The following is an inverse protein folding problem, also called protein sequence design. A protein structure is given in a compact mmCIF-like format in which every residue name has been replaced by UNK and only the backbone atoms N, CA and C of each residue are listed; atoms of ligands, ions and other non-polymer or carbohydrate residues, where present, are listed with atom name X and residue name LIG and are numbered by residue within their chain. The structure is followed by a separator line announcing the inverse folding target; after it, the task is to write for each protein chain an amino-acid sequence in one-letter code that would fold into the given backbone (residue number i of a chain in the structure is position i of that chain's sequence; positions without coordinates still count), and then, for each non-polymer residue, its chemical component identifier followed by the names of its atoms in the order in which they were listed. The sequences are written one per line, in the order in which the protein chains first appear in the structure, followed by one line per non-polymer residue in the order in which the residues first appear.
data_IF_224626613522
#
_entry.id   IF_224626613522
#
_cell.length_a   1.000
_cell.length_b   1.000
_cell.length_c   1.000
_cell.angle_alpha   90.00
_cell.angle_beta   90.00
_cell.angle_gamma   90.00
#
_symmetry.space_group_name_H-M   'P 1'
#
loop_
_entity.id
_entity.type
_entity.pdbx_description
1 polymer ?
#
# COMPACT_ATOMS: atom_id res chain seq x y z
N UNK A 1 -28.86 78.93 -32.64
CA UNK A 1 -30.52 79.53 -32.53
C UNK A 1 -30.20 80.14 -30.86
N UNK A 2 -29.28 81.50 -30.95
CA UNK A 2 -29.58 81.90 -29.69
C UNK A 2 -28.98 83.38 -30.49
N UNK A 3 -30.58 84.60 -30.62
CA UNK A 3 -30.50 85.66 -31.33
C UNK A 3 -29.69 86.76 -30.40
N UNK A 4 -28.72 87.14 -30.59
CA UNK A 4 -27.90 88.20 -30.34
C UNK A 4 -28.44 89.67 -31.14
N UNK A 5 -29.07 90.41 -30.27
CA UNK A 5 -29.55 91.70 -31.13
C UNK A 5 -28.43 93.37 -30.31
N UNK A 6 -28.67 93.48 -31.92
CA UNK A 6 -27.97 94.39 -31.36
C UNK A 6 -28.38 96.24 -30.72
N UNK A 7 -27.64 96.59 -30.47
CA UNK A 7 -28.03 98.09 -29.79
C UNK A 7 -28.44 99.13 -30.75
N UNK A 8 -29.71 99.77 -30.73
CA UNK A 8 -29.66 100.64 -31.61
C UNK A 8 -29.19 102.07 -31.27
N UNK A 9 -28.18 102.69 -31.76
CA UNK A 9 -27.70 104.30 -31.87
C UNK A 9 -29.02 105.25 -31.79
N UNK A 10 -29.17 106.07 -30.74
CA UNK A 10 -29.85 107.04 -30.90
C UNK A 10 -28.67 108.22 -31.46
N UNK A 11 -28.89 109.08 -32.22
CA UNK A 11 -29.01 110.27 -32.99
C UNK A 11 -29.76 111.66 -32.05
N UNK A 12 -28.84 112.47 -31.34
CA UNK A 12 -29.65 113.27 -31.37
C UNK A 12 -29.63 114.66 -31.89
N UNK A 13 -30.96 115.05 -32.95
CA UNK A 13 -31.16 116.16 -33.46
C UNK A 13 -30.98 117.70 -32.62
N UNK A 14 -30.79 118.72 -33.10
CA UNK A 14 -31.44 120.39 -32.62
C UNK A 14 -30.15 120.69 -31.42
N UNK A 15 -30.10 122.01 -31.55
CA UNK A 15 -30.44 123.32 -32.55
C UNK A 15 -29.55 124.34 -32.47
N UNK A 16 -29.34 125.31 -33.48
CA UNK A 16 -29.17 126.16 -33.88
C UNK A 16 -29.64 127.30 -33.17
N UNK A 17 -28.51 128.11 -31.91
CA UNK A 17 -28.37 128.95 -31.77
C UNK A 17 -27.82 129.52 -30.62
N UNK A 18 -26.39 130.33 -30.27
CA UNK A 18 -25.92 131.09 -29.32
C UNK A 18 -25.52 130.70 -28.22
N UNK A 19 -24.11 130.18 -27.80
CA UNK A 19 -23.29 130.99 -26.85
C UNK A 19 -22.02 130.43 -26.79
N UNK A 20 -21.29 130.92 -26.98
CA UNK A 20 -19.40 130.03 -27.37
C UNK A 20 -18.55 130.01 -26.31
N UNK A 21 -18.90 130.27 -24.81
CA UNK A 21 -17.66 130.44 -24.09
C UNK A 21 -17.75 129.60 -22.69
N UNK A 22 -18.75 128.69 -22.36
CA UNK A 22 -18.12 127.18 -21.37
C UNK A 22 -18.15 125.94 -21.85
N UNK A 23 -17.91 125.61 -23.44
CA UNK A 23 -17.49 124.44 -23.98
C UNK A 23 -16.13 124.14 -23.37
N UNK A 24 -14.66 124.69 -23.57
CA UNK A 24 -13.52 124.32 -23.83
C UNK A 24 -13.30 123.89 -23.12
N UNK A 25 -13.78 123.81 -21.38
CA UNK A 25 -13.02 123.04 -20.32
C UNK A 25 -13.94 121.43 -20.16
N UNK A 26 -15.16 121.72 -20.00
CA UNK A 26 -15.93 120.49 -20.75
C UNK A 26 -15.85 119.76 -21.48
N UNK A 27 -15.16 120.36 -22.52
CA UNK A 27 -14.74 119.64 -23.96
C UNK A 27 -13.70 119.00 -23.85
N UNK A 28 -12.43 119.57 -23.38
CA UNK A 28 -11.23 118.78 -22.78
C UNK A 28 -11.55 117.11 -22.00
N UNK A 29 -12.26 117.58 -20.50
CA UNK A 29 -12.40 116.79 -19.77
C UNK A 29 -13.14 115.40 -20.37
N UNK A 30 -14.07 115.92 -21.18
CA UNK A 30 -14.98 114.72 -22.12
C UNK A 30 -14.26 114.10 -22.82
N UNK A 31 -13.37 114.53 -23.29
CA UNK A 31 -12.22 114.11 -24.38
C UNK A 31 -11.25 113.15 -24.21
N UNK A 32 -10.29 113.77 -22.64
CA UNK A 32 -9.66 113.06 -22.04
C UNK A 32 -10.48 111.64 -21.47
N UNK A 33 -11.30 111.52 -20.85
CA UNK A 33 -12.65 110.49 -20.37
C UNK A 33 -13.20 109.90 -21.65
N UNK A 34 -13.33 110.00 -23.02
CA UNK A 34 -13.46 109.42 -24.27
C UNK A 34 -12.27 108.96 -24.87
N UNK A 35 -11.29 109.21 -25.04
CA UNK A 35 -10.10 108.39 -25.03
C UNK A 35 -9.43 107.44 -23.94
N UNK A 36 -9.51 107.63 -22.78
CA UNK A 36 -9.89 106.44 -21.95
C UNK A 36 -10.55 105.23 -21.97
N UNK A 37 -11.98 105.74 -22.35
CA UNK A 37 -12.94 104.77 -22.74
C UNK A 37 -12.65 104.14 -23.62
N UNK A 38 -12.36 104.49 -25.15
CA UNK A 38 -11.95 104.17 -26.31
C UNK A 38 -10.77 103.30 -26.14
N UNK A 39 -9.59 103.41 -25.34
CA UNK A 39 -8.47 102.93 -25.34
C UNK A 39 -8.90 101.36 -24.25
N UNK A 40 -9.70 101.48 -22.93
CA UNK A 40 -10.07 100.52 -22.36
C UNK A 40 -11.18 99.63 -23.68
N UNK A 41 -11.75 99.85 -24.25
CA UNK A 41 -12.78 99.11 -25.61
C UNK A 41 -11.49 98.77 -26.53
N UNK A 42 -10.68 99.19 -27.13
CA UNK A 42 -9.69 98.68 -28.06
C UNK A 42 -8.93 97.95 -27.40
N UNK A 43 -8.61 97.47 -26.28
CA UNK A 43 -7.22 96.97 -25.36
C UNK A 43 -8.62 95.25 -24.98
N UNK A 44 -9.95 95.78 -24.66
CA UNK A 44 -10.78 94.71 -24.56
C UNK A 44 -11.37 93.79 -25.98
N UNK A 45 -11.14 94.81 -27.10
CA UNK A 45 -11.49 94.38 -28.34
C UNK A 45 -10.11 93.55 -28.81
N UNK A 46 -9.18 93.92 -28.64
CA UNK A 46 -7.46 93.59 -28.94
C UNK A 46 -7.27 92.15 -28.07
N UNK A 47 -8.15 91.98 -26.71
CA UNK A 47 -8.18 90.78 -26.09
C UNK A 47 -9.32 89.77 -26.91
N UNK A 48 -10.17 90.54 -26.92
CA UNK A 48 -11.32 89.36 -27.14
C UNK A 48 -10.44 89.13 -29.14
N UNK A 49 -10.06 89.59 -30.06
CA UNK A 49 -8.91 89.04 -30.93
C UNK A 49 -8.17 88.21 -30.92
N UNK A 50 -7.15 88.58 -29.70
CA UNK A 50 -6.67 87.28 -29.55
C UNK A 50 -7.12 86.12 -28.86
N UNK A 51 -8.28 86.21 -28.36
CA UNK A 51 -8.90 84.82 -28.09
C UNK A 51 -9.42 84.43 -28.87
N UNK A 52 -9.97 84.96 -30.05
CA UNK A 52 -10.05 84.95 -31.04
C UNK A 52 -9.18 83.63 -32.28
N UNK A 53 -8.28 84.42 -32.15
CA UNK A 53 -7.10 83.66 -32.94
C UNK A 53 -6.36 82.27 -31.70
N UNK A 54 -6.33 82.38 -31.00
CA UNK A 54 -6.02 81.28 -29.72
C UNK A 54 -7.05 80.22 -30.25
N UNK A 55 -8.67 80.47 -30.18
CA UNK A 55 -9.29 79.80 -30.54
C UNK A 55 -9.40 79.03 -31.69
N UNK A 56 -8.81 79.82 -32.92
CA UNK A 56 -9.03 79.23 -34.27
C UNK A 56 -7.59 78.28 -34.12
N UNK A 57 -6.65 78.64 -34.04
CA UNK A 57 -5.79 77.93 -33.67
C UNK A 57 -5.55 75.96 -32.76
N UNK A 58 -6.61 76.36 -31.81
CA UNK A 58 -6.76 75.17 -30.97
C UNK A 58 -7.59 74.13 -31.93
N UNK A 59 -9.13 75.06 -32.32
CA UNK A 59 -9.79 74.48 -33.07
C UNK A 59 -9.10 73.63 -34.68
N UNK A 60 -8.03 73.98 -35.20
CA UNK A 60 -7.57 73.63 -36.15
C UNK A 60 -6.80 72.35 -36.17
N UNK A 61 -6.00 72.81 -34.84
CA UNK A 61 -5.46 71.87 -33.93
C UNK A 61 -6.62 70.04 -33.53
N UNK A 62 -7.57 70.71 -32.91
CA UNK A 62 -8.84 69.71 -32.96
C UNK A 62 -9.24 68.77 -34.13
N UNK A 63 -9.61 69.70 -35.31
CA UNK A 63 -9.78 69.02 -36.72
C UNK A 63 -8.77 68.32 -37.35
N UNK A 64 -6.87 68.79 -36.92
CA UNK A 64 -6.20 67.99 -37.04
C UNK A 64 -5.96 66.53 -36.71
N UNK A 65 -6.01 66.73 -35.35
CA UNK A 65 -5.97 65.32 -34.19
C UNK A 65 -7.72 64.58 -35.02
N UNK A 66 -8.70 65.26 -35.36
CA UNK A 66 -9.67 64.41 -35.23
C UNK A 66 -9.68 63.54 -36.83
N UNK A 67 -8.70 64.57 -37.83
CA UNK A 67 -8.10 63.79 -39.21
C UNK A 67 -7.42 62.63 -38.64
N UNK A 68 -6.22 62.58 -37.75
CA UNK A 68 -5.60 61.60 -37.17
C UNK A 68 -6.07 60.50 -36.68
N UNK A 69 -6.95 60.44 -35.57
CA UNK A 69 -7.87 59.07 -34.76
C UNK A 69 -8.71 58.88 -35.73
N UNK A 70 -9.09 59.53 -36.59
CA UNK A 70 -10.66 59.09 -37.81
C UNK A 70 -9.73 57.91 -38.71
N UNK A 71 -8.44 58.04 -39.29
CA UNK A 71 -7.31 57.85 -40.16
C UNK A 71 -7.14 56.35 -39.18
N UNK A 72 -6.93 56.72 -38.01
CA UNK A 72 -6.41 55.45 -37.28
C UNK A 72 -6.74 54.47 -36.80
N UNK A 73 -8.39 55.04 -36.51
CA UNK A 73 -9.70 54.23 -36.33
C UNK A 73 -9.94 53.22 -37.66
N UNK A 74 -10.30 53.89 -38.47
CA UNK A 74 -9.59 53.05 -39.48
C UNK A 74 -8.77 52.00 -39.95
N UNK A 75 -7.99 52.18 -39.61
CA UNK A 75 -6.36 51.50 -39.86
C UNK A 75 -6.39 50.83 -39.20
N UNK A 76 -7.14 50.57 -37.89
CA UNK A 76 -7.37 49.66 -36.04
C UNK A 76 -8.73 48.74 -36.82
N UNK A 77 -9.53 49.29 -37.48
CA UNK A 77 -10.43 48.52 -37.78
C UNK A 77 -10.24 47.34 -39.08
N UNK A 78 -10.07 47.95 -39.55
CA UNK A 78 -9.02 46.86 -40.97
C UNK A 78 -8.37 45.74 -40.45
N UNK A 79 -7.12 46.22 -39.70
CA UNK A 79 -6.88 45.04 -39.06
C UNK A 79 -7.26 44.50 -38.09
N UNK A 80 -7.89 44.80 -37.40
CA UNK A 80 -9.16 43.66 -36.78
C UNK A 80 -10.02 42.69 -37.37
N UNK A 81 -10.54 43.43 -38.29
CA UNK A 81 -11.40 42.55 -39.44
C UNK A 81 -10.61 41.91 -39.86
N UNK A 82 -9.50 42.19 -41.11
CA UNK A 82 -8.87 41.51 -41.97
C UNK A 82 -7.72 40.58 -40.98
N UNK A 83 -6.88 40.98 -40.85
CA UNK A 83 -5.72 39.88 -40.25
C UNK A 83 -5.91 39.69 -39.05
N UNK A 84 -6.45 40.07 -37.81
CA UNK A 84 -7.08 39.01 -36.71
C UNK A 84 -7.96 38.21 -36.99
N UNK A 85 -8.91 38.43 -37.70
CA UNK A 85 -9.72 37.21 -38.07
C UNK A 85 -9.35 36.37 -39.18
N UNK A 86 -8.57 37.10 -39.68
CA UNK A 86 -8.20 35.65 -40.83
C UNK A 86 -6.92 34.85 -40.03
N UNK A 87 -6.21 35.50 -39.26
CA UNK A 87 -5.56 34.86 -38.49
C UNK A 87 -6.28 34.06 -37.75
N UNK A 88 -7.06 34.68 -36.82
CA UNK A 88 -7.99 33.43 -35.97
C UNK A 88 -8.63 32.15 -36.59
N UNK A 89 -8.71 32.53 -37.54
CA UNK A 89 -9.52 31.17 -38.52
C UNK A 89 -8.53 30.86 -39.52
N UNK A 90 -7.41 30.82 -39.31
CA UNK A 90 -6.12 30.36 -39.60
C UNK A 90 -5.72 29.55 -38.47
N UNK A 91 -4.89 30.03 -37.10
CA UNK A 91 -5.32 29.45 -36.04
C UNK A 91 -6.09 28.30 -35.80
N UNK A 92 -7.62 28.97 -35.63
CA UNK A 92 -8.58 27.97 -35.70
C UNK A 92 -8.19 26.33 -36.44
N UNK A 93 -8.50 27.21 -38.01
CA UNK A 93 -7.97 25.11 -38.90
C UNK A 93 -6.45 24.47 -38.09
N UNK A 94 -5.80 25.55 -38.24
CA UNK A 94 -4.35 24.60 -37.57
C UNK A 94 -4.71 23.78 -36.32
N UNK A 95 -4.93 24.45 -35.27
CA UNK A 95 -5.34 23.69 -34.29
C UNK A 95 -6.69 22.75 -33.97
N UNK A 96 -7.44 22.70 -35.14
CA UNK A 96 -8.41 21.75 -35.60
C UNK A 96 -7.86 20.64 -36.43
N UNK A 97 -6.65 20.85 -37.16
CA UNK A 97 -6.12 19.70 -38.08
C UNK A 97 -5.06 19.49 -37.51
N UNK A 98 -4.12 19.82 -36.39
CA UNK A 98 -3.50 19.11 -35.65
C UNK A 98 -4.22 18.57 -34.13
N UNK A 99 -5.10 18.88 -33.91
CA UNK A 99 -6.28 17.72 -32.74
C UNK A 99 -6.38 16.39 -33.60
N UNK A 100 -6.77 16.51 -34.71
CA UNK A 100 -7.29 15.53 -35.62
C UNK A 100 -5.75 15.06 -35.81
N UNK A 101 -5.15 15.43 -35.95
CA UNK A 101 -3.72 14.77 -36.61
C UNK A 101 -3.44 13.76 -34.97
N UNK A 102 -3.77 15.00 -33.75
CA UNK A 102 -3.04 14.01 -32.62
C UNK A 102 -3.86 12.37 -32.24
N UNK A 103 -5.26 12.87 -32.38
CA UNK A 103 -6.25 11.35 -32.38
C UNK A 103 -5.57 10.39 -33.59
N UNK A 104 -5.49 10.67 -34.62
CA UNK A 104 -5.26 9.66 -35.65
C UNK A 104 -3.85 9.04 -34.82
N UNK A 105 -2.89 9.60 -34.51
CA UNK A 105 -1.43 9.42 -34.06
C UNK A 105 -1.77 8.70 -33.15
N UNK A 106 -2.65 9.05 -31.70
CA UNK A 106 -2.95 8.36 -30.70
C UNK A 106 -3.51 6.56 -31.10
N UNK A 107 -4.24 6.69 -31.92
CA UNK A 107 -4.65 5.21 -32.07
C UNK A 107 -4.05 4.53 -32.79
N UNK A 108 -3.26 5.10 -34.06
CA UNK A 108 -2.18 4.76 -34.58
C UNK A 108 -1.38 3.68 -33.48
N UNK A 109 -0.69 4.47 -32.47
CA UNK A 109 -0.02 3.66 -31.46
C UNK A 109 -0.71 2.74 -30.57
N UNK A 110 -1.98 2.87 -30.11
CA UNK A 110 -2.96 2.21 -29.19
C UNK A 110 -3.05 1.29 -30.20
N UNK A 111 -3.21 0.87 -31.65
CA UNK A 111 -3.23 -0.53 -32.66
C UNK A 111 -1.96 -0.89 -32.54
N UNK A 112 -0.70 0.02 -32.43
CA UNK A 112 0.85 -0.78 -32.85
C UNK A 112 0.74 -1.41 -31.30
N UNK A 113 0.54 -0.89 -30.12
CA UNK A 113 0.76 -1.23 -28.90
C UNK A 113 0.06 -3.08 -28.88
N UNK A 114 -1.38 -3.33 -29.17
CA UNK A 114 -1.77 -4.40 -29.46
C UNK A 114 -1.17 -5.41 -30.11
N UNK A 115 -0.78 -5.07 -31.27
CA UNK A 115 0.22 -5.70 -32.24
C UNK A 115 1.13 -6.25 -31.86
N UNK A 116 2.15 -5.42 -30.94
CA UNK A 116 3.44 -5.48 -30.16
C UNK A 116 3.13 -6.84 -29.16
N UNK A 117 1.92 -6.41 -28.44
CA UNK A 117 1.86 -7.70 -27.65
C UNK A 117 0.49 -9.01 -28.14
N UNK A 118 0.69 -8.73 -29.18
CA UNK A 118 0.48 -10.04 -30.66
C UNK A 118 1.12 -11.25 -30.55
N UNK A 119 2.23 -10.00 -31.33
CA UNK A 119 3.21 -10.62 -31.09
C UNK A 119 3.99 -11.16 -30.22
N UNK A 120 4.48 -10.78 -29.07
CA UNK A 120 4.72 -11.33 -27.87
C UNK A 120 3.83 -12.45 -27.32
N UNK A 121 2.63 -12.39 -27.46
CA UNK A 121 1.56 -13.68 -26.99
C UNK A 121 2.78 -14.46 -28.00
N UNK A 122 2.40 -14.27 -29.38
CA UNK A 122 2.75 -15.34 -30.41
C UNK A 122 4.37 -16.29 -30.18
N UNK A 123 5.03 -15.06 -29.76
CA UNK A 123 6.67 -15.58 -29.07
C UNK A 123 6.65 -16.52 -27.80
N UNK A 124 5.88 -16.54 -27.22
CA UNK A 124 5.37 -16.96 -25.80
C UNK A 124 4.59 -18.50 -26.24
N UNK A 125 3.42 -18.31 -27.05
CA UNK A 125 3.13 -19.94 -27.34
C UNK A 125 3.85 -20.77 -28.03
N UNK A 126 4.62 -20.43 -28.96
CA UNK A 126 5.84 -20.86 -29.72
C UNK A 126 7.18 -21.23 -28.84
N UNK A 127 7.30 -20.47 -27.37
CA UNK A 127 8.01 -20.60 -26.38
C UNK A 127 7.77 -21.76 -25.86
N UNK A 128 7.05 -22.03 -25.60
CA UNK A 128 6.18 -22.79 -24.25
C UNK A 128 6.23 -23.81 -25.15
N UNK A 129 5.81 -24.00 -26.05
CA UNK A 129 5.45 -25.38 -26.89
C UNK A 129 7.01 -25.57 -27.54
N UNK A 130 7.80 -25.05 -27.99
CA UNK A 130 9.10 -25.30 -28.07
C UNK A 130 9.59 -25.90 -27.08
N UNK A 131 9.89 -25.10 -25.76
CA UNK A 131 10.51 -25.56 -24.70
C UNK A 131 10.13 -26.93 -24.06
N UNK A 132 8.57 -27.20 -24.10
CA UNK A 132 8.15 -28.17 -23.49
C UNK A 132 8.66 -29.60 -24.30
N UNK A 133 9.20 -29.53 -25.93
CA UNK A 133 9.48 -30.59 -26.48
C UNK A 133 10.54 -31.14 -26.77
N UNK A 134 11.40 -31.02 -27.34
CA UNK A 134 12.84 -31.90 -27.42
C UNK A 134 13.44 -31.21 -26.08
N UNK A 135 13.82 -30.09 -25.83
CA UNK A 135 14.75 -29.58 -25.38
C UNK A 135 14.52 -29.83 -23.51
N UNK A 136 12.92 -30.14 -23.17
CA UNK A 136 12.75 -30.72 -21.88
C UNK A 136 12.55 -29.53 -21.20
N UNK A 137 13.26 -28.08 -21.33
CA UNK A 137 13.59 -27.47 -20.28
C UNK A 137 12.31 -26.48 -20.02
N UNK A 138 11.73 -27.03 -18.74
CA UNK A 138 11.06 -26.60 -17.97
C UNK A 138 10.98 -25.07 -17.14
N UNK A 139 12.02 -24.82 -17.08
CA UNK A 139 12.18 -23.09 -16.70
C UNK A 139 11.98 -21.78 -17.31
N UNK A 140 12.62 -22.26 -18.67
CA UNK A 140 11.98 -21.67 -19.77
C UNK A 140 10.59 -21.99 -20.31
N UNK A 141 10.35 -22.67 -19.97
CA UNK A 141 8.86 -23.12 -20.49
C UNK A 141 7.56 -22.46 -19.19
N UNK A 142 8.04 -21.72 -18.19
CA UNK A 142 7.38 -21.27 -17.29
C UNK A 142 7.37 -20.17 -17.53
N UNK A 143 8.64 -19.47 -17.79
CA UNK A 143 9.29 -18.05 -18.14
C UNK A 143 8.14 -17.65 -19.04
N UNK A 144 8.05 -18.29 -20.23
CA UNK A 144 7.52 -17.86 -21.37
C UNK A 144 5.34 -18.23 -20.71
N UNK A 145 5.52 -18.82 -20.13
CA UNK A 145 3.78 -18.65 -19.36
C UNK A 145 4.05 -17.33 -18.44
N UNK A 146 5.25 -17.25 -17.53
CA UNK A 146 4.75 -15.98 -16.73
C UNK A 146 4.94 -14.16 -17.86
N UNK A 147 5.64 -14.54 -18.59
CA UNK A 147 5.77 -12.85 -19.50
C UNK A 147 4.14 -13.32 -20.24
N UNK A 148 3.78 -14.14 -20.56
CA UNK A 148 2.31 -14.70 -21.17
C UNK A 148 1.37 -14.57 -20.31
N UNK A 149 1.33 -14.37 -18.95
CA UNK A 149 0.41 -13.73 -17.89
C UNK A 149 0.28 -12.28 -17.44
N UNK A 150 1.74 -11.65 -18.25
CA UNK A 150 1.44 -10.31 -18.65
C UNK A 150 0.43 -9.39 -19.16
N UNK A 151 0.37 -9.91 -20.05
CA UNK A 151 -0.56 -9.38 -20.95
C UNK A 151 -1.78 -9.29 -20.97
N UNK A 152 -2.58 -8.62 -21.47
CA UNK A 152 -4.12 -8.35 -20.74
C UNK A 152 -4.98 -9.46 -21.46
N UNK A 153 -5.88 -10.03 -20.96
CA UNK A 153 -6.68 -10.60 -20.84
C UNK A 153 -7.65 -10.68 -22.47
N UNK A 154 -8.04 -9.60 -22.58
CA UNK A 154 -8.86 -9.15 -23.87
C UNK A 154 -8.03 -9.06 -25.16
N UNK A 155 -6.46 -9.33 -25.41
CA UNK A 155 -5.33 -9.17 -26.25
C UNK A 155 -5.71 -11.06 -26.57
N UNK A 156 -5.56 -11.90 -25.11
CA UNK A 156 -5.28 -13.36 -25.33
C UNK A 156 -6.63 -14.01 -26.05
N UNK A 157 -8.26 -13.79 -25.20
CA UNK A 157 -9.20 -13.66 -26.17
C UNK A 157 -8.99 -12.62 -27.03
N UNK A 158 -8.65 -12.29 -28.22
CA UNK A 158 -9.26 -11.41 -28.59
C UNK A 158 -9.15 -12.11 -30.34
N UNK A 159 -10.14 -12.03 -30.68
CA UNK A 159 -10.40 -12.22 -32.51
C UNK A 159 -9.05 -12.25 -33.47
N UNK A 160 -8.39 -11.24 -33.19
CA UNK A 160 -7.07 -11.10 -33.81
C UNK A 160 -5.67 -11.79 -33.33
N UNK A 161 -6.11 -12.12 -32.39
CA UNK A 161 -4.92 -13.10 -31.60
C UNK A 161 -5.42 -14.42 -31.68
N UNK A 162 -6.66 -14.85 -32.03
CA UNK A 162 -7.08 -16.69 -32.46
C UNK A 162 -6.61 -16.61 -34.25
N UNK A 163 -6.06 -15.48 -35.00
CA UNK A 163 -6.64 -15.88 -36.45
C UNK A 163 -5.00 -15.74 -36.39
N UNK A 164 -3.97 -15.01 -35.53
CA UNK A 164 -2.11 -14.68 -36.07
C UNK A 164 -1.69 -15.46 -34.83
N UNK A 165 -1.93 -16.25 -34.31
CA UNK A 165 -1.00 -16.74 -33.16
C UNK A 165 -0.63 -18.03 -33.51
N UNK A 166 -1.97 -18.82 -34.27
CA UNK A 166 -1.99 -20.28 -34.60
C UNK A 166 -1.47 -20.75 -35.57
N UNK A 167 0.09 -21.69 -35.31
CA UNK A 167 0.78 -21.94 -36.43
C UNK A 167 0.46 -23.24 -36.60
N UNK A 168 1.16 -23.72 -37.98
CA UNK A 168 0.72 -24.90 -38.34
C UNK A 168 1.22 -26.35 -37.26
N UNK A 169 2.18 -26.52 -36.56
CA UNK A 169 2.52 -26.72 -35.31
C UNK A 169 1.71 -26.98 -34.16
N UNK A 170 0.95 -25.40 -33.69
CA UNK A 170 -0.27 -25.65 -32.86
C UNK A 170 -1.73 -24.62 -33.12
N UNK A 171 -2.45 -25.60 -33.54
CA UNK A 171 -3.44 -25.01 -34.41
C UNK A 171 -4.62 -24.39 -33.52
N UNK A 172 -4.05 -24.80 -32.35
CA UNK A 172 -5.05 -24.35 -31.37
C UNK A 172 -5.34 -22.78 -30.64
N UNK A 173 -6.13 -22.33 -30.34
CA UNK A 173 -6.29 -20.46 -29.95
C UNK A 173 -5.16 -20.64 -28.95
N UNK A 174 -4.62 -19.46 -29.01
CA UNK A 174 -3.68 -19.29 -27.81
C UNK A 174 -3.91 -19.17 -26.38
N UNK A 175 -5.45 -18.91 -25.81
CA UNK A 175 -5.16 -19.02 -24.69
C UNK A 175 -5.87 -20.56 -24.25
N UNK A 176 -6.29 -21.30 -25.15
CA UNK A 176 -6.47 -22.92 -25.28
C UNK A 176 -4.99 -23.28 -25.14
N UNK A 177 -4.44 -23.29 -25.72
CA UNK A 177 -2.81 -23.57 -25.29
C UNK A 177 -1.73 -23.40 -24.35
N UNK A 178 -2.06 -22.11 -23.91
CA UNK A 178 -1.63 -21.90 -22.83
C UNK A 178 -2.03 -22.23 -21.38
N UNK A 179 -3.16 -22.68 -21.37
CA UNK A 179 -3.92 -23.36 -19.93
C UNK A 179 -3.55 -24.07 -20.26
N UNK A 180 -3.66 -25.38 -21.67
CA UNK A 180 -2.82 -26.97 -21.18
C UNK A 180 -1.41 -26.96 -21.17
N UNK A 181 -0.60 -26.03 -21.38
CA UNK A 181 0.96 -25.61 -21.21
C UNK A 181 0.88 -25.52 -19.68
N UNK A 182 0.06 -25.07 -19.11
CA UNK A 182 0.19 -24.88 -17.11
C UNK A 182 -0.60 -25.86 -16.46
N UNK A 183 -1.45 -26.36 -17.24
CA UNK A 183 -1.97 -27.75 -16.77
C UNK A 183 -0.77 -28.87 -16.48
N UNK A 184 -0.31 -28.71 -17.18
CA UNK A 184 0.70 -30.01 -17.82
C UNK A 184 1.97 -29.87 -17.06
N UNK A 185 2.27 -28.53 -16.87
CA UNK A 185 3.49 -28.04 -16.27
C UNK A 185 3.22 -28.35 -14.90
N UNK A 186 1.83 -28.06 -14.30
CA UNK A 186 1.38 -28.12 -12.79
C UNK A 186 1.69 -29.20 -12.77
N UNK A 187 0.96 -30.37 -13.36
CA UNK A 187 1.10 -32.08 -12.87
C UNK A 187 2.66 -32.57 -13.06
N UNK A 188 3.88 -32.03 -14.03
CA UNK A 188 4.57 -32.40 -13.82
C UNK A 188 5.25 -31.69 -12.85
N UNK A 189 5.73 -30.53 -12.57
CA UNK A 189 6.14 -30.13 -11.09
C UNK A 189 5.34 -30.76 -9.80
N UNK A 190 4.30 -31.20 -10.06
CA UNK A 190 3.61 -31.95 -8.88
C UNK A 190 5.09 -33.29 -8.91
N UNK A 191 4.80 -33.89 -9.88
CA UNK A 191 5.32 -35.15 -9.73
C UNK A 191 7.16 -35.25 -9.46
N UNK A 192 7.24 -34.41 -9.52
CA UNK A 192 9.05 -33.90 -9.77
C UNK A 192 9.20 -32.98 -8.18
N UNK A 193 8.25 -32.49 -7.53
CA UNK A 193 8.80 -31.96 -6.38
C UNK A 193 8.45 -33.67 -5.45
N UNK A 194 7.65 -34.59 -5.67
CA UNK A 194 7.23 -35.22 -4.45
C UNK A 194 8.25 -36.35 -4.57
N UNK A 195 8.72 -36.34 -5.69
CA UNK A 195 10.15 -37.18 -6.44
C UNK A 195 11.44 -36.79 -5.55
N UNK A 196 11.55 -35.47 -5.79
CA UNK A 196 12.20 -34.54 -4.98
C UNK A 196 12.54 -34.82 -3.35
N UNK A 197 11.28 -34.70 -2.86
CA UNK A 197 10.72 -34.70 -1.68
C UNK A 197 11.66 -36.03 -0.95
N UNK A 198 11.01 -37.21 -1.50
CA UNK A 198 11.44 -38.62 -1.03
C UNK A 198 12.88 -38.78 -1.56
N UNK A 199 13.51 -37.96 -2.70
CA UNK A 199 15.12 -38.21 -2.72
C UNK A 199 15.64 -37.47 -1.25
N UNK A 200 14.94 -36.61 -0.72
CA UNK A 200 15.73 -35.75 0.21
C UNK A 200 16.67 -34.25 -0.37
N UNK A 201 16.52 -34.32 -1.94
CA UNK A 201 17.02 -33.18 -2.66
C UNK A 201 16.43 -31.81 -2.15
N UNK A 202 17.19 -31.38 -1.26
CA UNK A 202 16.73 -30.26 -1.13
C UNK A 202 16.77 -28.79 -2.18
N UNK A 203 18.11 -28.68 -2.73
CA UNK A 203 17.84 -28.05 -3.98
C UNK A 203 17.04 -28.00 -4.86
N UNK A 204 16.43 -29.23 -5.76
CA UNK A 204 15.49 -29.54 -6.70
C UNK A 204 14.31 -29.14 -6.07
N UNK A 205 14.29 -29.98 -4.60
CA UNK A 205 12.57 -29.32 -4.23
C UNK A 205 12.57 -27.52 -4.08
N UNK A 206 13.34 -26.94 -3.83
CA UNK A 206 13.50 -25.35 -3.86
C UNK A 206 13.56 -24.81 -5.87
N UNK A 207 14.42 -25.55 -6.53
CA UNK A 207 13.77 -25.29 -8.07
C UNK A 207 12.54 -25.58 -8.40
N UNK A 208 11.88 -26.67 -8.62
CA UNK A 208 10.31 -26.44 -8.50
C UNK A 208 9.55 -25.63 -7.96
N UNK A 209 9.73 -25.58 -6.18
CA UNK A 209 9.18 -24.51 -5.54
C UNK A 209 9.14 -23.33 -6.09
N UNK A 210 10.19 -22.72 -6.86
CA UNK A 210 10.52 -20.90 -7.58
C UNK A 210 9.38 -21.10 -8.91
N UNK A 211 9.29 -22.32 -9.49
CA UNK A 211 8.62 -22.48 -10.66
C UNK A 211 7.01 -22.21 -10.65
N UNK A 212 6.11 -22.81 -9.26
CA UNK A 212 4.62 -22.64 -9.26
C UNK A 212 4.15 -21.03 -9.84
N UNK A 213 4.75 -20.30 -8.88
CA UNK A 213 4.32 -18.78 -9.40
C UNK A 213 4.41 -18.35 -10.64
N UNK A 214 5.56 -18.67 -11.33
CA UNK A 214 5.38 -18.33 -12.79
C UNK A 214 4.35 -19.16 -14.07
N UNK A 215 3.65 -19.82 -13.51
CA UNK A 215 2.80 -20.77 -14.10
C UNK A 215 1.40 -20.24 -13.58
N UNK A 216 1.60 -19.25 -12.54
CA UNK A 216 0.34 -18.63 -12.36
C UNK A 216 -0.50 -19.64 -11.31
N UNK A 217 0.07 -20.50 -10.77
CA UNK A 217 -0.38 -21.76 -9.78
C UNK A 217 0.17 -21.62 -8.33
N UNK A 218 0.22 -20.18 -7.58
CA UNK A 218 1.38 -20.01 -6.77
C UNK A 218 0.17 -20.70 -5.28
N UNK A 219 -1.10 -20.79 -5.39
CA UNK A 219 -1.69 -21.57 -4.32
C UNK A 219 -1.44 -23.37 -4.32
N UNK A 220 -1.27 -24.13 -5.19
CA UNK A 220 -0.83 -25.16 -5.59
C UNK A 220 0.75 -25.36 -4.66
N UNK A 221 1.77 -24.52 -5.58
CA UNK A 221 3.05 -24.69 -5.02
C UNK A 221 3.41 -24.44 -3.20
N UNK A 222 2.45 -23.64 -2.55
CA UNK A 222 2.50 -23.09 -1.51
C UNK A 222 1.63 -24.43 -0.22
N UNK A 223 0.71 -25.08 -0.88
CA UNK A 223 0.27 -26.17 -0.17
C UNK A 223 0.99 -27.34 0.21
N UNK A 224 1.60 -27.53 -1.13
CA UNK A 224 2.88 -28.90 -1.14
C UNK A 224 3.82 -28.34 -0.74
N UNK A 225 4.65 -27.26 -0.82
CA UNK A 225 5.49 -26.87 0.15
C UNK A 225 4.73 -26.68 1.63
N UNK A 226 4.24 -26.56 2.10
CA UNK A 226 3.81 -26.37 3.85
C UNK A 226 3.49 -28.10 3.68
N UNK A 227 3.32 -29.25 2.97
CA UNK A 227 3.08 -30.45 3.10
C UNK A 227 4.48 -30.85 3.37
N UNK A 228 5.44 -30.82 2.76
CA UNK A 228 6.67 -30.96 2.44
C UNK A 228 7.29 -30.81 4.10
N UNK A 229 7.47 -29.65 4.43
CA UNK A 229 7.83 -29.08 5.62
C UNK A 229 7.41 -29.20 7.12
N UNK A 230 5.92 -29.46 7.20
CA UNK A 230 5.64 -30.43 7.83
C UNK A 230 5.91 -31.66 7.94
N UNK A 231 6.31 -32.22 7.12
CA UNK A 231 6.43 -33.68 7.02
C UNK A 231 8.13 -33.89 7.67
N UNK A 232 9.11 -33.02 6.65
CA UNK A 232 10.00 -32.57 7.65
C UNK A 232 9.97 -32.43 9.21
N UNK A 233 9.22 -31.34 9.99
CA UNK A 233 8.95 -31.32 11.26
C UNK A 233 8.53 -32.25 11.91
N UNK A 234 7.33 -33.43 11.59
CA UNK A 234 7.06 -34.50 12.02
C UNK A 234 8.08 -35.54 12.20
N UNK A 235 9.06 -35.63 11.15
CA UNK A 235 10.05 -36.72 11.35
C UNK A 235 11.14 -36.46 11.95
N UNK A 236 11.59 -34.86 12.50
CA UNK A 236 12.30 -34.53 13.17
C UNK A 236 11.64 -34.80 14.51
N UNK A 237 10.58 -34.11 15.04
CA UNK A 237 10.02 -34.65 16.26
C UNK A 237 9.74 -35.90 16.89
N UNK A 238 9.30 -36.91 16.30
CA UNK A 238 9.63 -38.04 16.47
C UNK A 238 10.88 -38.86 16.28
N UNK A 239 11.96 -38.23 15.28
CA UNK A 239 13.28 -39.05 15.63
C UNK A 239 13.85 -38.62 17.04
N UNK A 240 13.47 -37.09 17.88
CA UNK A 240 13.70 -36.43 18.74
C UNK A 240 13.29 -37.61 20.01
N UNK A 241 11.91 -37.99 19.86
CA UNK A 241 11.11 -38.78 21.04
C UNK A 241 11.85 -39.81 21.62
N UNK A 242 12.27 -40.66 19.81
CA UNK A 242 12.56 -41.95 20.08
C UNK A 242 14.11 -42.12 20.23
N UNK A 243 14.73 -41.17 20.01
CA UNK A 243 16.49 -41.08 20.67
C UNK A 243 15.91 -40.95 22.34
N UNK A 244 15.36 -39.79 22.96
CA UNK A 244 15.30 -40.10 23.87
C UNK A 244 14.66 -40.98 24.81
N UNK A 245 13.76 -41.80 24.49
CA UNK A 245 13.29 -42.93 25.29
C UNK A 245 14.02 -44.57 25.50
N UNK A 246 14.90 -44.15 24.39
CA UNK A 246 16.09 -45.57 24.06
C UNK A 246 17.44 -44.89 24.93
N UNK A 247 17.60 -43.55 25.32
CA UNK A 247 18.59 -43.32 26.06
C UNK A 247 18.39 -43.00 27.56
N UNK A 248 19.87 -42.47 28.22
CA UNK A 248 19.93 -42.62 29.73
C UNK A 248 19.30 -41.28 30.14
N UNK A 249 18.87 -40.34 28.88
CA UNK A 249 18.51 -38.58 29.27
C UNK A 249 16.76 -39.31 29.49
N UNK A 250 16.30 -40.12 29.19
CA UNK A 250 14.70 -40.99 29.63
C UNK A 250 14.33 -40.40 31.29
N UNK A 251 15.77 -40.55 31.92
CA UNK A 251 16.20 -40.68 33.72
C UNK A 251 15.78 -39.03 33.82
N UNK A 252 16.69 -38.31 32.74
CA UNK A 252 16.26 -36.80 32.85
C UNK A 252 14.60 -36.28 32.92
N UNK A 253 14.60 -35.77 34.57
CA UNK A 253 13.12 -34.98 34.63
C UNK A 253 12.35 -33.70 33.88
N UNK A 254 13.42 -33.73 32.71
CA UNK A 254 13.42 -32.65 31.65
C UNK A 254 13.43 -32.34 30.35
N UNK A 255 13.29 -34.31 29.97
CA UNK A 255 13.53 -34.69 28.76
C UNK A 255 12.35 -33.87 27.96
N UNK A 256 10.83 -34.32 27.73
CA UNK A 256 9.79 -33.88 27.57
C UNK A 256 10.21 -32.21 26.91
N UNK A 257 10.11 -31.95 28.34
CA UNK A 257 10.51 -29.72 28.36
C UNK A 257 11.70 -29.71 27.01
N UNK A 258 12.55 -30.28 27.08
CA UNK A 258 13.65 -30.39 26.15
C UNK A 258 12.99 -30.74 24.82
N UNK A 259 12.74 -31.87 24.59
CA UNK A 259 12.20 -32.00 23.48
C UNK A 259 11.05 -31.44 22.54
N UNK A 260 9.97 -30.80 23.69
CA UNK A 260 9.47 -29.75 23.31
C UNK A 260 10.20 -28.53 22.93
N UNK A 261 11.14 -28.08 23.13
CA UNK A 261 11.85 -26.66 22.66
C UNK A 261 12.40 -26.78 21.73
N UNK A 262 12.95 -28.24 21.43
CA UNK A 262 13.97 -28.41 20.06
C UNK A 262 12.69 -28.76 18.83
N UNK A 263 11.82 -28.94 19.14
CA UNK A 263 10.12 -28.77 18.15
C UNK A 263 10.31 -27.50 18.26
N UNK A 264 9.86 -26.34 18.53
CA UNK A 264 9.45 -25.19 18.81
C UNK A 264 10.90 -24.23 17.97
N UNK A 265 12.10 -24.94 18.46
CA UNK A 265 13.39 -24.14 18.22
C UNK A 265 13.22 -24.38 16.39
N UNK A 266 13.33 -25.49 15.78
CA UNK A 266 12.76 -26.03 15.00
C UNK A 266 11.81 -25.35 13.34
N UNK A 267 10.82 -25.39 14.59
CA UNK A 267 10.04 -24.20 13.70
C UNK A 267 10.37 -23.36 13.24
N UNK A 268 10.78 -22.21 14.35
CA UNK A 268 11.40 -21.08 14.30
C UNK A 268 12.61 -20.87 13.54
N UNK A 269 13.27 -21.81 13.41
CA UNK A 269 14.33 -21.70 12.81
C UNK A 269 13.93 -22.15 10.98
N UNK A 270 12.57 -22.92 10.42
CA UNK A 270 11.98 -22.97 9.61
C UNK A 270 11.71 -21.72 8.71
N UNK A 271 10.78 -20.83 10.12
CA UNK A 271 10.12 -19.56 9.82
C UNK A 271 11.16 -18.59 9.52
N UNK A 272 12.60 -19.18 9.83
CA UNK A 272 13.10 -17.48 9.63
C UNK A 272 13.92 -17.63 8.63
N UNK A 273 14.35 -19.27 8.33
CA UNK A 273 15.45 -19.27 6.71
C UNK A 273 14.54 -19.20 5.80
N UNK A 274 13.15 -19.96 5.81
CA UNK A 274 12.07 -20.34 4.84
C UNK A 274 11.43 -18.74 4.44
N UNK A 275 11.25 -18.09 5.25
CA UNK A 275 10.84 -17.05 5.42
C UNK A 275 10.52 -15.56 3.97
N UNK A 276 11.90 -15.57 3.64
CA UNK A 276 12.45 -14.90 2.78
C UNK A 276 12.62 -15.36 1.49
N UNK A 277 12.51 -16.80 1.10
CA UNK A 277 12.42 -17.57 -0.07
C UNK A 277 10.59 -17.67 -0.21
N UNK A 278 10.14 -18.05 0.49
CA UNK A 278 8.54 -17.76 0.60
C UNK A 278 7.96 -16.27 -0.30
N UNK A 279 8.58 -15.33 0.49
CA UNK A 279 8.12 -14.15 0.57
C UNK A 279 8.59 -13.15 -1.03
N UNK A 280 10.06 -13.51 -1.19
CA UNK A 280 10.70 -13.25 -2.44
C UNK A 280 9.53 -13.50 -4.02
N UNK A 281 9.16 -14.69 -3.48
CA UNK A 281 8.90 -15.70 -4.82
C UNK A 281 7.26 -16.06 -4.94
N UNK A 282 6.77 -15.88 -3.85
CA UNK A 282 4.96 -16.03 -3.61
C UNK A 282 4.09 -14.44 -3.16
N UNK A 283 5.05 -13.46 -3.08
CA UNK A 283 4.39 -12.21 -2.61
C UNK A 283 4.30 -12.09 -0.79
N UNK A 284 4.10 -11.11 -0.70
CA UNK A 284 3.99 -10.90 0.69
C UNK A 284 2.50 -11.50 1.58
N UNK A 285 3.06 -11.40 2.54
CA UNK A 285 1.94 -12.56 2.85
C UNK A 285 1.44 -14.28 3.02
N UNK A 286 2.32 -14.56 1.88
CA UNK A 286 2.23 -16.13 1.70
C UNK A 286 2.92 -16.89 3.04
N UNK A 287 3.93 -16.59 3.51
CA UNK A 287 4.68 -17.10 4.85
C UNK A 287 3.39 -17.09 5.57
N UNK A 288 2.42 -16.26 5.94
CA UNK A 288 1.58 -16.44 7.34
C UNK A 288 0.90 -17.86 6.52
N UNK A 289 0.29 -18.16 5.69
CA UNK A 289 -0.32 -19.23 5.12
C UNK A 289 0.60 -20.57 5.18
N UNK A 290 1.73 -20.19 5.17
CA UNK A 290 2.59 -21.74 6.23
C UNK A 290 2.85 -21.52 6.94
N UNK A 291 2.67 -20.85 8.18
CA UNK A 291 3.19 -20.66 9.23
C UNK A 291 2.00 -21.54 10.06
N UNK A 292 0.39 -21.24 9.52
CA UNK A 292 -0.89 -21.58 9.62
C UNK A 292 -0.68 -23.44 9.38
N UNK A 293 -0.37 -23.74 8.32
CA UNK A 293 0.08 -25.28 8.42
C UNK A 293 1.05 -25.91 9.38
N UNK A 294 2.00 -25.20 10.02
CA UNK A 294 3.27 -25.41 10.76
C UNK A 294 2.85 -25.17 12.18
N UNK A 295 1.70 -24.49 12.50
CA UNK A 295 0.86 -24.62 13.99
C UNK A 295 0.58 -25.61 14.00
N UNK A 296 -0.94 -25.89 12.90
CA UNK A 296 -1.27 -27.19 12.99
C UNK A 296 -0.63 -28.64 12.88
N UNK A 297 0.75 -28.34 12.51
CA UNK A 297 1.76 -29.92 12.63
C UNK A 297 2.71 -29.42 13.97
N UNK A 298 2.62 -28.06 14.93
CA UNK A 298 3.08 -28.13 16.15
C UNK A 298 2.50 -28.29 16.94
N UNK A 299 0.80 -28.43 17.03
CA UNK A 299 -0.40 -28.90 17.86
C UNK A 299 -0.04 -30.46 17.48
N UNK A 300 -0.05 -30.96 16.67
CA UNK A 300 -0.32 -32.89 16.64
C UNK A 300 1.14 -33.66 16.81
N UNK A 301 2.43 -32.72 16.98
CA UNK A 301 3.49 -33.18 17.05
C UNK A 301 3.57 -32.95 18.63
N UNK A 302 3.08 -31.49 19.32
CA UNK A 302 3.51 -30.97 20.94
C UNK A 302 2.44 -32.03 21.26
N UNK A 303 0.96 -32.05 21.27
CA UNK A 303 0.05 -32.93 21.80
C UNK A 303 0.37 -34.27 21.88
N UNK A 304 1.28 -34.97 21.08
CA UNK A 304 1.47 -36.47 20.77
C UNK A 304 2.98 -36.44 21.86
N UNK A 305 3.76 -35.65 22.56
CA UNK A 305 4.70 -35.61 23.18
C UNK A 305 4.08 -35.23 24.77
N UNK A 306 3.48 -34.11 24.75
CA UNK A 306 2.48 -33.80 26.27
C UNK A 306 1.68 -35.49 26.24
N UNK A 307 1.25 -36.02 25.40
CA UNK A 307 0.58 -37.29 25.80
C UNK A 307 1.71 -38.28 26.51
N UNK A 308 2.16 -38.62 25.40
CA UNK A 308 3.49 -39.42 25.92
C UNK A 308 4.00 -39.22 27.43
N UNK A 309 4.19 -38.00 27.49
CA UNK A 309 4.83 -37.67 28.94
C UNK A 309 4.09 -37.97 29.89
N UNK A 310 2.67 -37.01 29.77
CA UNK A 310 1.01 -37.77 30.77
C UNK A 310 1.06 -39.31 31.27
N UNK A 311 1.84 -39.79 30.64
CA UNK A 311 1.19 -41.40 30.06
C UNK A 311 2.59 -41.93 31.37
N UNK A 312 3.48 -41.40 30.53
CA UNK A 312 5.26 -41.80 31.63
C UNK A 312 5.37 -41.18 32.84
N UNK A 313 4.76 -40.03 33.04
CA UNK A 313 4.89 -39.50 34.76
C UNK A 313 3.41 -39.65 35.02
N UNK A 314 2.54 -40.60 34.80
CA UNK A 314 1.65 -41.32 35.39
C UNK A 314 0.46 -39.92 35.91
N UNK A 315 0.17 -38.77 35.16
CA UNK A 315 -0.31 -37.94 35.79
C UNK A 315 -1.53 -37.88 36.28
N UNK A 316 -2.61 -38.93 35.52
CA UNK A 316 -4.20 -39.11 35.77
C UNK A 316 -3.99 -39.71 37.51
N UNK A 317 -3.05 -40.50 37.78
CA UNK A 317 -2.95 -41.53 38.82
C UNK A 317 -2.84 -40.49 39.96
N UNK A 318 -1.58 -39.49 39.68
CA UNK A 318 -1.17 -38.55 40.54
C UNK A 318 -2.18 -37.58 40.89
N UNK A 319 -2.78 -37.26 39.89
CA UNK A 319 -3.74 -36.39 40.04
C UNK A 319 -5.12 -36.43 40.68
N UNK A 320 -5.45 -37.99 40.91
CA UNK A 320 -6.31 -39.00 41.74
C UNK A 320 -6.04 -39.05 43.09
N UNK A 321 -4.55 -38.93 43.37
CA UNK A 321 -3.82 -39.06 44.28
C UNK A 321 -4.09 -38.32 45.18
N UNK A 322 -4.06 -36.81 45.01
CA UNK A 322 -4.27 -36.08 45.47
C UNK A 322 -5.46 -34.95 45.90
N UNK A 323 -6.87 -35.59 44.79
CA UNK A 323 -7.65 -35.45 44.86
C UNK A 323 -8.29 -36.09 45.84
N UNK A 324 -7.83 -37.02 46.12
CA UNK A 324 -7.96 -38.37 47.04
C UNK A 324 -7.51 -38.27 48.55
N UNK A 325 -6.57 -37.25 49.03
CA UNK A 325 -5.94 -36.66 49.41
C UNK A 325 -6.77 -35.58 50.34
N UNK A 326 -7.55 -37.00 50.98
CA UNK A 326 -8.10 -36.03 52.33
C UNK A 326 -6.97 -35.41 53.23
N UNK A 327 -7.28 -34.17 53.65
CA UNK A 327 -6.33 -33.38 54.66
C UNK A 327 -6.33 -34.10 55.74
N UNK A 328 -6.37 -35.74 55.67
CA UNK A 328 -5.79 -36.88 57.26
C UNK A 328 -5.02 -35.74 58.18
N UNK A 329 -4.23 -35.66 58.09
CA UNK A 329 -3.22 -34.84 59.10
C UNK A 329 -4.39 -33.29 59.59
N UNK A 330 -4.86 -32.61 58.59
CA UNK A 330 -5.81 -31.91 59.36
C UNK A 330 -7.15 -31.88 59.67
N UNK A 331 -7.95 -33.00 59.35
CA UNK A 331 -8.81 -33.64 60.11
C UNK A 331 -8.19 -34.23 61.54
N UNK A 332 -7.32 -35.23 61.79
CA UNK A 332 -6.56 -35.29 62.58
C UNK A 332 -6.29 -34.50 63.74
N UNK A 333 -5.95 -33.22 63.27
CA UNK A 333 -5.38 -32.60 63.76
C UNK A 333 -6.80 -31.30 64.83
N UNK A 334 -7.52 -31.44 64.21
CA UNK A 334 -9.25 -31.08 64.35
C UNK A 334 -9.60 -32.16 65.46
N UNK A 335 -9.33 -33.50 65.61
CA UNK A 335 -9.96 -34.39 66.01
C UNK A 335 -9.48 -35.01 67.39
N UNK A 336 -8.00 -34.18 67.75
CA UNK A 336 -6.94 -34.51 68.80
C UNK A 336 -7.23 -33.54 69.54
N UNK A 337 -8.44 -33.95 70.51
CA UNK A 337 -9.11 -33.54 71.66
C UNK A 337 -7.81 -33.54 72.38
N UNK A 338 -7.12 -32.65 73.91
CA UNK A 338 -6.78 -32.96 74.47
C UNK A 338 -7.55 -33.38 75.87
N UNK A 339 -7.95 -34.69 76.00
CA UNK A 339 -8.00 -35.60 77.20
C UNK A 339 -7.29 -35.37 78.05
N UNK A 340 -6.94 -34.73 78.94
CA UNK A 340 -5.84 -35.05 80.17
C UNK A 340 -6.37 -35.63 80.79
N UNK A 341 -6.00 -36.69 81.83
CA UNK A 341 -5.71 -37.54 82.35
C UNK A 341 -4.62 -38.24 82.81
N UNK A 342 -4.42 -37.61 83.62
CA UNK A 342 -2.91 -38.48 84.89
C UNK A 342 -2.79 -39.78 84.66
N UNK A 343 -1.59 -40.41 84.64
CA UNK A 343 -1.04 -41.41 85.84
C UNK A 343 0.55 -41.50 85.13
N UNK A 344 1.52 -40.95 86.54
CA UNK A 344 2.47 -41.18 86.71
C UNK A 344 3.56 -42.10 85.95
N UNK A 345 4.89 -41.28 85.33
CA UNK A 345 5.82 -42.20 84.73
C UNK A 345 7.14 -42.88 85.87
N UNK A 346 6.90 -44.15 85.59
CA UNK A 346 7.78 -45.60 86.19
C UNK A 346 8.79 -45.70 85.42
N UNK A 347 10.72 -45.16 85.72
CA UNK A 347 11.40 -45.86 85.23
C UNK A 347 11.97 -46.73 85.07
N UNK A 348 12.25 -47.50 84.52
CA UNK A 348 12.73 -49.13 84.56
C UNK A 348 13.44 -49.16 83.11
N UNK A 349 14.58 -49.15 82.86
CA UNK A 349 15.53 -49.79 81.69
C UNK A 349 15.64 -51.23 81.43
N UNK A 350 15.42 -51.49 80.15
CA UNK A 350 15.96 -52.37 79.79
C UNK A 350 15.78 -52.50 78.39
N UNK A 351 17.07 -53.17 77.30
CA UNK A 351 16.73 -53.49 75.96
C UNK A 351 16.35 -54.45 75.83
N UNK A 352 15.80 -55.09 74.46
CA UNK A 352 16.03 -56.14 74.47
C UNK A 352 15.68 -56.19 72.55
N UNK A 353 16.40 -56.52 71.78
CA UNK A 353 16.50 -56.71 70.55
C UNK A 353 15.96 -58.54 70.15
N UNK A 354 14.85 -58.33 69.38
CA UNK A 354 14.12 -59.25 68.89
C UNK A 354 13.84 -58.96 67.83
N UNK A 355 14.34 -60.01 67.00
CA UNK A 355 13.80 -59.98 65.64
C UNK A 355 12.51 -60.45 65.31
N UNK A 356 11.65 -60.24 64.52
CA UNK A 356 10.03 -61.31 64.36
C UNK A 356 9.55 -59.80 63.72
N UNK A 357 9.75 -60.23 61.96
CA UNK A 357 8.33 -60.09 61.49
C UNK A 357 7.13 -59.32 61.03
N UNK A 358 6.64 -58.33 60.86
CA UNK A 358 5.23 -57.95 60.97
C UNK A 358 4.70 -56.73 60.59
N UNK A 359 5.56 -55.93 60.01
CA UNK A 359 4.66 -54.48 59.74
C UNK A 359 4.31 -54.85 57.99
N UNK A 360 2.97 -54.86 58.37
CA UNK A 360 1.73 -54.66 57.25
C UNK A 360 1.10 -54.15 57.73
N UNK A 361 1.33 -52.53 57.60
CA UNK A 361 0.00 -51.87 57.74
C UNK A 361 0.61 -50.12 57.40
N UNK A 362 0.60 -49.85 56.03
CA UNK A 362 -0.50 -48.24 56.20
C UNK A 362 0.88 -47.39 55.79
N UNK A 363 1.84 -47.23 54.94
CA UNK A 363 2.64 -46.38 54.50
C UNK A 363 2.10 -46.48 53.24
N UNK A 364 0.78 -45.03 53.31
CA UNK A 364 -0.09 -44.49 52.70
C UNK A 364 0.83 -44.03 51.40
N UNK A 365 0.63 -44.17 49.75
CA UNK A 365 1.06 -43.74 48.74
C UNK A 365 1.22 -41.75 49.21
N UNK A 366 1.55 -41.29 50.34
CA UNK A 366 1.77 -40.40 49.79
C UNK A 366 2.71 -39.54 48.95
N UNK A 367 2.10 -38.89 47.67
CA UNK A 367 2.60 -38.41 46.68
C UNK A 367 3.52 -36.98 46.99
N UNK A 368 4.86 -37.56 47.20
CA UNK A 368 6.29 -37.29 47.52
C UNK A 368 5.96 -35.84 46.77
N UNK A 369 6.05 -34.83 47.52
CA UNK A 369 5.71 -33.22 47.54
C UNK A 369 6.99 -32.84 46.61
N UNK A 370 8.03 -33.51 46.60
CA UNK A 370 9.15 -33.03 46.32
C UNK A 370 8.90 -33.74 44.46
N UNK A 371 8.39 -34.72 44.29
CA UNK A 371 8.21 -35.39 42.85
C UNK A 371 7.10 -34.08 42.04
N UNK A 372 6.10 -33.65 42.97
CA UNK A 372 4.75 -32.86 42.45
C UNK A 372 5.49 -31.29 42.24
N UNK A 373 6.36 -30.75 42.96
CA UNK A 373 7.46 -29.51 42.45
C UNK A 373 7.97 -29.87 41.54
N UNK A 374 8.91 -31.33 41.19
CA UNK A 374 9.49 -31.38 39.81
C UNK A 374 8.73 -31.27 38.72
N UNK A 375 7.14 -31.90 38.87
CA UNK A 375 5.82 -32.37 37.67
C UNK A 375 5.94 -30.70 37.51
N UNK A 376 5.32 -29.56 38.08
CA UNK A 376 5.34 -28.66 37.94
C UNK A 376 6.27 -27.39 37.59
N UNK A 377 7.90 -27.49 37.98
CA UNK A 377 8.64 -26.95 37.21
C UNK A 377 9.06 -27.51 36.54
N UNK A 378 8.46 -28.85 35.39
CA UNK A 378 8.57 -29.15 34.00
C UNK A 378 7.35 -28.32 33.35
N UNK A 379 6.55 -28.54 33.77
CA UNK A 379 5.10 -27.92 33.05
C UNK A 379 5.05 -26.44 33.04
N UNK A 380 6.13 -25.91 34.04
CA UNK A 380 6.13 -23.99 34.05
C UNK A 380 7.51 -23.82 32.73
N UNK A 381 8.09 -25.31 32.92
CA UNK A 381 9.11 -24.92 32.04
C UNK A 381 8.47 -24.50 30.47
N UNK A 382 8.04 -26.00 29.94
CA UNK A 382 6.97 -26.72 28.98
C UNK A 382 6.12 -25.37 28.23
N UNK A 383 5.36 -24.51 29.52
CA UNK A 383 4.88 -23.20 29.17
C UNK A 383 5.51 -22.20 28.53
N UNK A 384 6.13 -22.22 29.48
CA UNK A 384 7.24 -21.30 29.39
C UNK A 384 7.95 -20.97 27.99
N UNK A 385 8.67 -22.07 27.50
CA UNK A 385 8.66 -22.27 26.00
C UNK A 385 7.32 -21.94 24.90
N UNK A 386 6.43 -22.52 25.11
CA UNK A 386 5.57 -22.40 24.38
C UNK A 386 4.92 -20.76 24.62
N UNK A 387 4.98 -20.31 25.41
CA UNK A 387 4.92 -18.62 25.32
C UNK A 387 5.85 -17.75 24.50
N UNK A 388 6.98 -18.24 24.39
CA UNK A 388 8.15 -17.60 23.92
C UNK A 388 8.17 -17.83 22.22
N UNK A 389 7.45 -19.34 21.94
CA UNK A 389 7.31 -19.55 20.63
C UNK A 389 5.86 -18.64 20.32
N UNK A 390 4.80 -18.84 20.97
CA UNK A 390 3.36 -17.65 20.54
C UNK A 390 3.85 -16.34 20.18
N UNK A 391 4.78 -16.13 21.31
CA UNK A 391 5.40 -14.55 21.11
C UNK A 391 6.01 -14.25 19.21
N UNK A 392 6.53 -15.11 19.49
CA UNK A 392 7.54 -15.54 18.14
C UNK A 392 6.93 -15.17 16.98
N UNK A 393 5.62 -16.21 16.91
CA UNK A 393 5.07 -16.65 15.92
C UNK A 393 3.91 -15.40 15.62
N UNK A 394 3.41 -14.92 16.85
CA UNK A 394 2.77 -13.43 16.63
C UNK A 394 3.42 -12.37 16.04
N UNK A 395 4.65 -12.08 16.46
CA UNK A 395 5.49 -11.23 16.06
C UNK A 395 5.56 -11.51 14.36
N UNK A 396 6.53 -12.40 13.85
CA UNK A 396 6.27 -12.66 12.41
C UNK A 396 4.69 -12.57 11.74
N UNK A 397 3.85 -12.88 12.21
CA UNK A 397 2.23 -12.36 11.73
C UNK A 397 2.29 -10.72 11.99
N UNK A 398 2.42 -10.43 12.87
CA UNK A 398 2.08 -8.91 13.49
C UNK A 398 2.80 -7.53 12.93
N UNK A 399 4.05 -8.09 12.31
CA UNK A 399 5.23 -7.34 11.61
C UNK A 399 4.67 -6.88 10.26
N UNK A 400 3.57 -7.55 9.38
CA UNK A 400 2.98 -7.36 8.38
C UNK A 400 1.81 -6.71 8.53
N UNK A 401 0.63 -6.96 9.28
CA UNK A 401 -0.78 -5.71 9.19
C UNK A 401 -0.33 -4.04 9.58
N UNK A 402 0.93 -4.40 10.05
CA UNK A 402 1.54 -2.87 10.42
C UNK A 402 1.87 -2.66 8.85
N UNK A 403 2.61 -3.77 7.99
CA UNK A 403 2.87 -3.28 6.86
C UNK A 403 1.83 -2.78 6.09
N UNK A 404 0.50 -3.37 5.91
CA UNK A 404 -0.22 -2.84 4.99
C UNK A 404 -1.19 -1.71 5.35
N UNK A 405 -1.29 -1.41 6.83
CA UNK A 405 -1.36 -0.06 7.23
C UNK A 405 -0.61 0.98 7.34
N UNK A 406 0.42 0.88 6.89
CA UNK A 406 1.57 1.52 6.94
C UNK A 406 1.33 1.92 5.30
N UNK A 407 1.09 0.77 4.15
CA UNK A 407 0.76 1.41 2.73
C UNK A 407 -0.61 2.05 2.60
N UNK A 408 -1.30 1.91 3.66
CA UNK A 408 -3.24 1.88 3.49
C UNK A 408 -3.12 3.74 4.20
N UNK A 409 -1.98 3.63 4.78
CA UNK A 409 -1.69 5.38 5.99
C UNK A 409 -0.87 6.38 4.83
N UNK A 410 0.21 5.96 3.91
CA UNK A 410 0.59 6.39 2.96
C UNK A 410 -0.07 6.80 1.97
N UNK A 411 -0.63 5.66 1.40
CA UNK A 411 -1.53 6.25 0.31
C UNK A 411 -3.21 6.86 1.02
N UNK A 412 -3.21 7.20 2.12
CA UNK A 412 -4.27 7.92 2.83
C UNK A 412 -3.79 9.39 2.92
N UNK A 413 -2.25 9.67 3.01
CA UNK A 413 -1.31 10.73 3.63
C UNK A 413 -0.88 11.68 1.83
N UNK A 414 -1.50 11.20 1.04
CA UNK A 414 -0.83 12.05 -0.33
C UNK A 414 -1.94 12.80 -1.00
N UNK A 415 -2.79 12.96 -0.56
CA UNK A 415 -3.89 13.54 -0.95
C UNK A 415 -4.25 14.73 0.13
N UNK A 416 -4.06 15.44 0.84
CA UNK A 416 -4.10 16.79 1.61
C UNK A 416 -3.16 18.22 1.41
#
# INVERSE_FOLDING_TARGET
MNSVSLPSVPLPESNIKDAHAASSATVKSALELSEVQLQKATDRLRSCLHLESDLDHDLSRLDLLRGQVGSQVVSTRSMSSHVLSDASATANRISLAVKRLDVEQARVRSTLDVVDQVAELKACVLGVTGSMGAPQDWETAAGYLHRSAEIPKEIVHGSFAEEIVPTAEVPDPPHVTLENAAESLRALFLREFERAAAEGNGGKVTRFFKLFPLIGKPAVGLDIYGRYICHGVASRARASLNSGIKGEESKDGRFYANALTKLFEHIAQIIEHHGGLVERHYGAGSMVKVIERLQLEADVQGGLLLDTWGEDRNIDRKLTDIRSYAFTFLVQSFLSVPTGRSTTPRPGLQAQRGTGSGEQDGTEESTDVKEVDNLVNEVALMLGRWSLYASFVASKCSVREASAEHVLFMLTTTEF
#
